data_IF_477692119092
#
_entry.id   IF_477692119092
#
_cell.length_a   1.000
_cell.length_b   1.000
_cell.length_c   1.000
_cell.angle_alpha   90.00
_cell.angle_beta   90.00
_cell.angle_gamma   90.00
#
_symmetry.space_group_name_H-M   'P 1'
#
loop_
_entity.id
_entity.type
_entity.pdbx_description
1 polymer ?
2 non-polymer ?
3 non-polymer ?
4 non-polymer ?
5 non-polymer ?
6 non-polymer ?
7 water ?
#
# COMPACT_ATOMS: atom_id res chain seq x y z
N UNK A 1 -17.12 -3.34 -29.08
CA UNK A 1 -16.22 -2.35 -29.82
C UNK A 1 -16.83 -1.16 -30.56
N UNK A 3 -12.91 -1.02 -29.43
CA UNK A 3 -12.33 -1.11 -28.07
C UNK A 3 -11.16 -0.17 -27.86
N UNK A 4 -11.34 0.77 -26.93
CA UNK A 4 -10.26 1.64 -26.52
C UNK A 4 -9.14 0.80 -25.89
N UNK A 5 -7.97 1.40 -25.79
CA UNK A 5 -6.85 0.78 -25.06
C UNK A 5 -7.31 0.49 -23.62
N UNK A 6 -8.05 1.42 -23.00
CA UNK A 6 -8.55 1.19 -21.62
C UNK A 6 -9.44 -0.07 -21.56
N UNK A 7 -10.32 -0.20 -22.55
CA UNK A 7 -11.22 -1.33 -22.49
C UNK A 7 -10.45 -2.66 -22.66
N UNK A 8 -9.49 -2.68 -23.58
CA UNK A 8 -8.61 -3.83 -23.74
C UNK A 8 -7.90 -4.16 -22.45
N UNK A 9 -7.27 -3.14 -21.85
CA UNK A 9 -6.55 -3.30 -20.57
C UNK A 9 -7.44 -3.88 -19.45
N UNK A 10 -8.68 -3.39 -19.35
CA UNK A 10 -9.60 -3.81 -18.28
C UNK A 10 -10.04 -5.25 -18.45
N UNK A 11 -9.91 -5.78 -19.68
CA UNK A 11 -10.23 -7.18 -19.91
C UNK A 11 -9.11 -8.08 -19.44
N UNK A 13 -6.74 -7.01 -16.79
CA UNK A 13 -6.18 -6.46 -15.54
C UNK A 13 -7.27 -5.75 -14.79
N UNK A 14 -7.32 -5.92 -13.48
CA UNK A 14 -8.14 -5.05 -12.63
C UNK A 14 -7.50 -3.64 -12.54
N UNK A 15 -8.14 -2.70 -13.21
CA UNK A 15 -7.62 -1.32 -13.23
C UNK A 15 -8.24 -0.55 -12.08
N UNK A 16 -7.38 0.17 -11.33
CA UNK A 16 -7.84 0.93 -10.20
C UNK A 16 -7.26 2.33 -10.23
N UNK A 17 -8.14 3.31 -10.13
CA UNK A 17 -7.69 4.71 -10.10
C UNK A 17 -6.82 4.91 -8.87
N UNK A 18 -5.71 5.58 -9.08
CA UNK A 18 -4.81 5.97 -8.02
C UNK A 18 -5.44 7.17 -7.32
N UNK A 19 -5.73 7.03 -6.04
CA UNK A 19 -6.35 8.11 -5.25
C UNK A 19 -5.54 8.34 -3.97
N UNK A 20 -5.44 9.59 -3.52
CA UNK A 20 -4.77 9.86 -2.25
C UNK A 20 -5.63 10.66 -1.27
N UNK A 21 -6.91 10.82 -1.59
CA UNK A 21 -7.80 11.57 -0.70
C UNK A 21 -9.23 11.12 -0.94
N UNK A 22 -10.09 11.44 0.02
CA UNK A 22 -11.46 10.99 0.01
C UNK A 22 -12.28 11.58 -1.16
N UNK A 23 -12.04 12.84 -1.51
CA UNK A 23 -12.76 13.41 -2.65
C UNK A 23 -12.49 12.62 -3.93
N UNK A 24 -11.24 12.23 -4.15
CA UNK A 24 -10.86 11.46 -5.33
C UNK A 24 -11.46 10.05 -5.29
N UNK A 25 -11.56 9.49 -4.09
CA UNK A 25 -12.18 8.17 -3.93
C UNK A 25 -13.66 8.25 -4.32
N UNK A 26 -14.34 9.28 -3.84
CA UNK A 26 -15.74 9.52 -4.23
C UNK A 26 -15.91 9.75 -5.74
N UNK A 27 -15.01 10.55 -6.32
CA UNK A 27 -15.09 10.94 -7.73
C UNK A 27 -14.84 9.77 -8.68
N UNK A 28 -13.73 9.05 -8.43
CA UNK A 28 -13.28 7.96 -9.31
C UNK A 28 -13.84 6.58 -9.02
N UNK A 29 -14.35 6.39 -7.80
CA UNK A 29 -14.88 5.10 -7.33
C UNK A 29 -13.95 3.89 -7.60
N UNK A 30 -12.71 3.94 -7.07
CA UNK A 30 -11.76 2.86 -7.34
C UNK A 30 -12.26 1.59 -6.69
N UNK A 31 -11.91 0.42 -7.23
CA UNK A 31 -12.34 -0.83 -6.59
C UNK A 31 -11.67 -0.95 -5.22
N UNK A 32 -10.38 -0.63 -5.16
CA UNK A 32 -9.63 -0.66 -3.91
C UNK A 32 -9.05 0.71 -3.66
N UNK A 33 -8.79 1.00 -2.39
CA UNK A 33 -8.13 2.26 -2.01
C UNK A 33 -7.42 2.09 -0.67
N UNK A 34 -6.92 3.19 -0.11
CA UNK A 34 -6.00 3.13 1.05
C UNK A 34 -6.33 4.19 2.11
N UNK A 35 -6.37 3.77 3.37
CA UNK A 35 -6.26 4.71 4.48
C UNK A 35 -4.79 4.75 4.96
N UNK A 36 -4.23 5.95 4.98
CA UNK A 36 -2.88 6.14 5.48
C UNK A 36 -2.81 7.57 6.03
N UNK A 37 -1.73 7.87 6.76
CA UNK A 37 -1.52 9.22 7.27
C UNK A 37 -1.72 10.35 6.24
N UNK A 38 -1.25 10.20 5.01
CA UNK A 38 -1.37 11.25 3.98
C UNK A 38 -2.80 11.60 3.55
N UNK A 39 -3.65 10.59 3.41
CA UNK A 39 -5.07 10.78 3.12
C UNK A 39 -5.76 11.58 4.27
N UNK A 40 -5.42 11.23 5.49
CA UNK A 40 -5.99 11.90 6.66
C UNK A 40 -5.49 13.35 6.81
N UNK A 41 -4.20 13.60 6.53
CA UNK A 41 -3.67 14.99 6.46
C UNK A 41 -4.42 15.83 5.41
N UNK A 42 -4.64 15.25 4.23
CA UNK A 42 -5.44 15.86 3.19
C UNK A 42 -6.85 16.21 3.70
N UNK A 43 -7.48 15.27 4.40
CA UNK A 43 -8.84 15.43 4.89
C UNK A 43 -8.95 16.54 5.96
N UNK A 44 -7.87 16.75 6.71
CA UNK A 44 -7.85 17.76 7.78
C UNK A 44 -8.14 19.16 7.22
N UNK A 45 -7.90 19.31 5.93
CA UNK A 45 -8.10 20.60 5.23
C UNK A 45 -9.55 20.83 4.81
N UNK A 46 -10.36 19.80 4.98
CA UNK A 46 -11.75 19.76 4.53
C UNK A 46 -12.74 19.90 5.69
N UNK A 47 -13.64 20.91 5.63
CA UNK A 47 -14.53 21.17 6.75
C UNK A 47 -15.49 20.04 7.07
N UNK A 48 -15.75 19.15 6.10
CA UNK A 48 -16.56 17.98 6.39
C UNK A 48 -15.71 16.96 7.13
N UNK A 49 -14.65 16.50 6.47
CA UNK A 49 -13.87 15.36 6.95
C UNK A 49 -13.11 15.63 8.25
N UNK A 50 -12.69 16.87 8.49
CA UNK A 50 -11.98 17.19 9.76
C UNK A 50 -12.81 16.82 11.00
N UNK A 51 -14.14 16.85 10.86
CA UNK A 51 -15.03 16.47 11.98
C UNK A 51 -14.82 15.00 12.36
N UNK A 52 -14.46 14.18 11.38
CA UNK A 52 -14.20 12.77 11.63
C UNK A 52 -12.87 12.57 12.37
N UNK A 53 -11.89 13.43 12.07
CA UNK A 53 -10.67 13.51 12.89
C UNK A 53 -10.98 13.86 14.35
N UNK A 54 -11.72 14.95 14.58
CA UNK A 54 -12.07 15.31 15.95
C UNK A 54 -12.84 14.21 16.65
N UNK A 55 -13.69 13.50 15.89
CA UNK A 55 -14.41 12.36 16.44
C UNK A 55 -13.50 11.23 16.95
N UNK A 56 -12.43 10.95 16.20
CA UNK A 56 -11.44 9.95 16.61
C UNK A 56 -10.74 10.35 17.91
N UNK A 57 -10.49 11.65 18.07
CA UNK A 57 -9.92 12.18 19.33
C UNK A 57 -10.91 11.93 20.46
N UNK A 58 -12.17 12.37 20.27
CA UNK A 58 -13.21 12.09 21.26
C UNK A 58 -13.35 10.60 21.61
N UNK A 59 -13.36 9.76 20.59
CA UNK A 59 -13.50 8.30 20.78
C UNK A 59 -12.34 7.71 21.59
N UNK A 60 -11.13 8.23 21.30
CA UNK A 60 -9.92 7.78 21.98
C UNK A 60 -9.92 8.23 23.44
N UNK A 61 -10.41 9.45 23.66
CA UNK A 61 -10.62 9.97 25.01
C UNK A 61 -11.55 9.10 25.87
N UNK A 62 -12.63 8.64 25.26
CA UNK A 62 -13.59 7.74 25.88
C UNK A 62 -12.99 6.36 26.14
N UNK A 63 -12.06 5.94 25.28
CA UNK A 63 -11.55 4.57 25.29
C UNK A 63 -10.51 4.29 26.38
N UNK A 64 -9.68 5.29 26.62
CA UNK A 64 -8.48 5.11 27.47
C UNK A 64 -8.77 5.06 28.97
N UNK A 65 -7.93 4.35 29.75
CA UNK A 65 -8.02 4.39 31.22
C UNK A 65 -8.00 5.80 31.78
N UNK A 66 -8.76 6.04 32.86
CA UNK A 66 -8.70 7.34 33.53
C UNK A 66 -7.25 7.64 33.88
N UNK A 67 -6.88 8.92 33.76
CA UNK A 67 -5.51 9.35 34.01
C UNK A 67 -4.57 9.25 32.82
N UNK A 68 -5.10 8.97 31.64
CA UNK A 68 -4.25 8.90 30.46
C UNK A 68 -3.52 10.25 30.24
N UNK A 69 -2.32 10.20 29.68
CA UNK A 69 -1.60 11.40 29.22
C UNK A 69 -1.97 11.80 27.76
N UNK A 70 -1.58 13.02 27.39
CA UNK A 70 -1.80 13.52 26.04
C UNK A 70 -1.06 12.63 25.03
N UNK A 71 0.14 12.18 25.37
CA UNK A 71 0.91 11.26 24.51
C UNK A 71 0.12 9.98 24.23
N UNK A 72 -0.42 9.38 25.29
CA UNK A 72 -1.24 8.16 25.16
C UNK A 72 -2.49 8.40 24.30
N UNK A 73 -3.11 9.57 24.49
CA UNK A 73 -4.27 9.99 23.70
C UNK A 73 -3.90 10.05 22.20
N UNK A 74 -2.78 10.72 21.88
CA UNK A 74 -2.39 10.91 20.47
C UNK A 74 -2.07 9.56 19.81
N UNK A 75 -1.35 8.70 20.53
CA UNK A 75 -1.06 7.36 20.06
C UNK A 75 -2.32 6.55 19.74
N UNK A 76 -3.26 6.57 20.67
CA UNK A 76 -4.51 5.82 20.49
C UNK A 76 -5.29 6.41 19.32
N UNK A 77 -5.25 7.75 19.19
CA UNK A 77 -5.97 8.46 18.16
C UNK A 77 -5.42 8.11 16.75
N UNK A 78 -4.09 7.97 16.63
CA UNK A 78 -3.46 7.60 15.35
C UNK A 78 -4.09 6.29 14.84
N UNK A 79 -4.22 5.31 15.73
CA UNK A 79 -4.89 4.02 15.44
C UNK A 79 -6.36 4.21 15.05
N UNK A 80 -7.12 4.88 15.91
CA UNK A 80 -8.56 4.99 15.68
C UNK A 80 -8.87 5.78 14.41
N UNK A 81 -8.14 6.87 14.18
CA UNK A 81 -8.46 7.74 13.02
C UNK A 81 -8.19 7.01 11.71
N UNK A 82 -7.12 6.20 11.68
CA UNK A 82 -6.81 5.38 10.52
C UNK A 82 -7.99 4.46 10.17
N UNK A 83 -8.55 3.80 11.19
CA UNK A 83 -9.73 2.93 11.02
C UNK A 83 -11.03 3.68 10.67
N UNK A 84 -11.25 4.83 11.30
CA UNK A 84 -12.43 5.66 11.00
C UNK A 84 -12.43 5.98 9.50
N UNK A 85 -11.27 6.40 9.00
CA UNK A 85 -11.14 6.76 7.59
C UNK A 85 -11.24 5.57 6.63
N UNK A 86 -10.74 4.42 7.08
CA UNK A 86 -10.94 3.16 6.33
C UNK A 86 -12.41 2.76 6.23
N UNK A 87 -13.14 2.86 7.33
CA UNK A 87 -14.58 2.61 7.30
C UNK A 87 -15.29 3.59 6.36
N UNK A 88 -14.88 4.85 6.37
CA UNK A 88 -15.41 5.87 5.44
C UNK A 88 -15.16 5.52 3.94
N UNK A 89 -13.93 5.10 3.65
CA UNK A 89 -13.60 4.52 2.33
C UNK A 89 -14.50 3.32 1.93
N UNK A 90 -14.68 2.34 2.84
CA UNK A 90 -15.56 1.16 2.57
C UNK A 90 -17.04 1.45 2.31
N UNK A 91 -17.50 2.62 2.74
CA UNK A 91 -18.84 3.09 2.34
C UNK A 91 -18.89 3.50 0.85
N UNK A 92 -17.73 3.80 0.25
CA UNK A 92 -17.68 4.28 -1.12
C UNK A 92 -17.29 3.14 -2.06
N UNK A 93 -16.21 2.43 -1.73
CA UNK A 93 -15.63 1.44 -2.67
C UNK A 93 -16.26 0.04 -2.50
N UNK A 94 -16.11 -0.80 -3.52
CA UNK A 94 -16.73 -2.14 -3.52
C UNK A 94 -15.72 -3.20 -3.07
N UNK A 95 -14.44 -2.85 -3.08
CA UNK A 95 -13.40 -3.82 -2.81
C UNK A 95 -12.76 -3.63 -1.45
N UNK A 96 -11.43 -3.66 -1.44
CA UNK A 96 -10.64 -3.75 -0.20
C UNK A 96 -9.94 -2.45 0.13
N UNK A 97 -9.88 -2.11 1.43
CA UNK A 97 -9.13 -0.94 1.89
C UNK A 97 -7.79 -1.36 2.51
N UNK A 98 -6.70 -0.85 1.92
CA UNK A 98 -5.37 -1.09 2.48
C UNK A 98 -5.20 -0.14 3.64
N UNK A 99 -4.68 -0.66 4.73
CA UNK A 99 -4.61 0.09 5.97
C UNK A 99 -3.15 0.08 6.40
N UNK A 100 -2.51 1.26 6.33
CA UNK A 100 -1.09 1.32 6.59
C UNK A 100 -0.75 1.05 8.04
N UNK A 101 0.17 0.11 8.27
CA UNK A 101 0.71 -0.15 9.59
C UNK A 101 1.85 0.82 9.77
N UNK A 102 1.86 1.50 10.93
CA UNK A 102 2.90 2.45 11.34
C UNK A 102 4.29 1.96 10.86
N UNK A 103 4.90 2.74 9.98
CA UNK A 103 6.16 2.37 9.31
C UNK A 103 7.34 2.43 10.29
N UNK A 104 7.13 3.09 11.44
CA UNK A 104 8.16 3.12 12.47
C UNK A 104 8.36 1.73 13.09
N UNK A 105 7.42 0.83 12.86
CA UNK A 105 7.52 -0.56 13.34
C UNK A 105 8.06 -1.53 12.29
N UNK A 106 8.57 -0.99 11.18
CA UNK A 106 8.94 -1.81 10.01
C UNK A 106 10.02 -2.90 10.28
N UNK A 107 10.81 -2.72 11.35
CA UNK A 107 11.90 -3.66 11.68
C UNK A 107 11.58 -4.46 12.94
N UNK A 108 10.31 -4.46 13.33
CA UNK A 108 9.87 -5.17 14.53
C UNK A 108 8.68 -6.04 14.20
N UNK A 109 8.95 -7.33 13.99
CA UNK A 109 7.90 -8.27 13.64
C UNK A 109 6.77 -8.30 14.69
N UNK A 110 7.12 -8.44 15.95
CA UNK A 110 6.14 -8.56 17.02
C UNK A 110 5.23 -7.31 17.11
N UNK A 111 5.81 -6.12 17.03
CA UNK A 111 5.05 -4.89 17.09
C UNK A 111 4.14 -4.71 15.86
N UNK A 112 4.62 -5.12 14.68
CA UNK A 112 3.84 -5.04 13.44
C UNK A 112 2.62 -5.98 13.54
N UNK A 113 2.86 -7.22 13.97
CA UNK A 113 1.77 -8.20 14.17
C UNK A 113 0.76 -7.64 15.20
N UNK A 114 1.24 -7.10 16.31
CA UNK A 114 0.32 -6.58 17.33
C UNK A 114 -0.48 -5.36 16.84
N UNK A 115 0.17 -4.47 16.10
CA UNK A 115 -0.57 -3.34 15.52
C UNK A 115 -1.65 -3.81 14.53
N UNK A 116 -1.30 -4.74 13.63
CA UNK A 116 -2.26 -5.29 12.65
C UNK A 116 -3.46 -5.87 13.38
N UNK A 117 -3.18 -6.70 14.39
CA UNK A 117 -4.28 -7.27 15.19
C UNK A 117 -5.17 -6.19 15.79
N UNK A 118 -4.54 -5.15 16.35
CA UNK A 118 -5.27 -4.03 16.98
C UNK A 118 -6.16 -3.33 15.94
N UNK A 119 -5.63 -3.07 14.73
CA UNK A 119 -6.40 -2.36 13.70
C UNK A 119 -7.54 -3.25 13.22
N UNK A 120 -7.25 -4.54 13.02
CA UNK A 120 -8.31 -5.47 12.63
C UNK A 120 -9.43 -5.52 13.66
N UNK A 121 -9.07 -5.57 14.96
CA UNK A 121 -10.10 -5.63 16.01
C UNK A 121 -10.91 -4.33 16.10
N UNK A 122 -10.27 -3.21 15.83
CA UNK A 122 -10.99 -1.92 15.74
C UNK A 122 -12.01 -1.93 14.62
N UNK A 123 -11.60 -2.40 13.45
CA UNK A 123 -12.52 -2.56 12.34
C UNK A 123 -13.71 -3.44 12.72
N UNK A 124 -13.42 -4.57 13.38
CA UNK A 124 -14.50 -5.45 13.88
C UNK A 124 -15.48 -4.72 14.82
N UNK A 125 -14.92 -3.99 15.76
CA UNK A 125 -15.74 -3.19 16.69
C UNK A 125 -16.70 -2.23 15.99
N UNK A 126 -16.33 -1.83 14.77
CA UNK A 126 -17.09 -0.86 13.98
C UNK A 126 -17.88 -1.51 12.84
N UNK A 127 -18.00 -2.83 12.92
CA UNK A 127 -18.89 -3.59 12.05
C UNK A 127 -18.22 -4.02 10.76
N UNK A 128 -16.90 -3.97 10.69
CA UNK A 128 -16.19 -4.30 9.43
C UNK A 128 -15.39 -5.58 9.58
N UNK A 129 -15.68 -6.58 8.74
CA UNK A 129 -14.97 -7.86 8.83
C UNK A 129 -13.60 -7.79 8.16
N UNK A 130 -12.67 -8.65 8.57
CA UNK A 130 -11.30 -8.60 8.02
C UNK A 130 -11.16 -8.86 6.50
N UNK A 131 -12.13 -9.53 5.88
CA UNK A 131 -11.99 -9.79 4.44
C UNK A 131 -12.05 -8.53 3.59
N UNK A 132 -12.50 -7.42 4.17
CA UNK A 132 -12.56 -6.17 3.43
C UNK A 132 -11.27 -5.35 3.60
N UNK A 133 -10.32 -5.87 4.38
CA UNK A 133 -9.14 -5.10 4.78
C UNK A 133 -7.91 -5.79 4.21
N UNK A 134 -6.96 -4.99 3.73
CA UNK A 134 -5.60 -5.43 3.53
C UNK A 134 -4.70 -4.68 4.51
N UNK A 135 -3.98 -5.42 5.34
CA UNK A 135 -2.99 -4.79 6.22
C UNK A 135 -1.71 -4.50 5.44
N UNK A 136 -1.33 -3.22 5.38
CA UNK A 136 -0.28 -2.79 4.51
C UNK A 136 1.02 -2.53 5.24
N UNK A 137 2.03 -3.29 4.84
CA UNK A 137 3.26 -3.44 5.56
C UNK A 137 4.41 -3.30 4.59
N UNK A 138 5.46 -2.57 4.99
CA UNK A 138 6.69 -2.49 4.21
C UNK A 138 7.41 -3.88 4.16
N UNK A 139 7.93 -4.22 2.97
CA UNK A 139 8.55 -5.53 2.71
C UNK A 139 10.04 -5.62 3.16
N UNK A 140 10.29 -5.24 4.42
CA UNK A 140 11.49 -5.68 5.11
C UNK A 140 11.39 -7.17 5.48
N UNK A 141 12.52 -7.76 5.88
CA UNK A 141 12.47 -9.12 6.38
C UNK A 141 11.43 -9.24 7.50
N UNK A 142 11.51 -8.34 8.47
CA UNK A 142 10.59 -8.41 9.62
C UNK A 142 9.12 -8.19 9.26
N UNK A 143 8.85 -7.30 8.31
CA UNK A 143 7.46 -7.04 7.85
C UNK A 143 6.84 -8.23 7.13
N UNK A 144 7.65 -8.92 6.33
CA UNK A 144 7.22 -10.12 5.64
C UNK A 144 6.97 -11.23 6.68
N UNK A 145 7.91 -11.39 7.62
CA UNK A 145 7.66 -12.29 8.74
C UNK A 145 6.35 -12.02 9.52
N UNK A 146 6.04 -10.75 9.78
CA UNK A 146 4.80 -10.36 10.45
C UNK A 146 3.61 -10.72 9.59
N UNK A 147 3.68 -10.42 8.29
CA UNK A 147 2.62 -10.76 7.35
C UNK A 147 2.42 -12.28 7.32
N UNK A 148 3.52 -13.05 7.34
CA UNK A 148 3.40 -14.52 7.32
C UNK A 148 2.54 -14.99 8.50
N UNK A 149 2.77 -14.40 9.67
CA UNK A 149 2.02 -14.75 10.85
C UNK A 149 0.52 -14.39 10.71
N UNK A 150 0.29 -13.15 10.29
CA UNK A 150 -1.04 -12.59 10.10
C UNK A 150 -1.88 -13.38 9.08
N UNK A 151 -1.27 -13.77 7.94
CA UNK A 151 -2.01 -14.48 6.91
C UNK A 151 -2.58 -15.79 7.42
N UNK A 152 -1.81 -16.44 8.28
CA UNK A 152 -2.20 -17.70 8.90
C UNK A 152 -3.42 -17.57 9.78
N UNK A 153 -3.69 -16.38 10.29
CA UNK A 153 -4.92 -16.16 11.02
C UNK A 153 -5.99 -15.45 10.19
N UNK A 154 -5.82 -15.47 8.88
CA UNK A 154 -6.82 -14.92 7.98
C UNK A 154 -6.78 -13.39 7.83
N UNK A 155 -5.72 -12.75 8.36
CA UNK A 155 -5.52 -11.30 8.16
C UNK A 155 -4.71 -11.14 6.86
N UNK A 156 -5.38 -10.62 5.84
CA UNK A 156 -4.83 -10.40 4.50
C UNK A 156 -3.96 -9.17 4.44
N UNK A 157 -2.78 -9.33 3.83
CA UNK A 157 -1.76 -8.29 3.83
C UNK A 157 -1.39 -7.83 2.43
N UNK A 158 -1.10 -6.53 2.33
CA UNK A 158 -0.54 -5.90 1.16
C UNK A 158 0.91 -5.52 1.51
N UNK A 159 1.86 -6.22 0.88
CA UNK A 159 3.28 -5.95 1.09
C UNK A 159 3.77 -4.93 0.10
N UNK A 160 4.18 -3.78 0.63
CA UNK A 160 4.54 -2.63 -0.21
C UNK A 160 6.01 -2.26 0.03
N UNK A 161 6.48 -1.16 -0.59
CA UNK A 161 7.90 -0.88 -0.73
C UNK A 161 8.65 -2.14 -1.21
N UNK A 162 8.13 -2.72 -2.28
CA UNK A 162 8.61 -3.95 -2.81
C UNK A 162 9.27 -3.66 -4.15
N UNK A 163 10.54 -4.02 -4.23
CA UNK A 163 11.40 -3.57 -5.31
C UNK A 163 12.11 -4.68 -6.09
N UNK A 164 12.28 -5.88 -5.53
CA UNK A 164 13.00 -6.90 -6.28
C UNK A 164 12.45 -8.31 -6.16
N UNK A 165 13.10 -9.23 -6.87
CA UNK A 165 12.67 -10.62 -6.96
C UNK A 165 12.81 -11.31 -5.61
N UNK A 166 13.93 -11.02 -4.92
CA UNK A 166 14.12 -11.52 -3.57
C UNK A 166 12.90 -11.23 -2.67
N UNK A 167 12.48 -9.97 -2.62
CA UNK A 167 11.32 -9.60 -1.79
C UNK A 167 10.02 -10.31 -2.28
N UNK A 168 9.82 -10.34 -3.60
CA UNK A 168 8.63 -10.97 -4.20
C UNK A 168 8.53 -12.45 -3.83
N UNK A 169 9.64 -13.16 -4.01
CA UNK A 169 9.67 -14.60 -3.74
C UNK A 169 9.47 -14.91 -2.26
N UNK A 170 10.14 -14.13 -1.41
CA UNK A 170 9.95 -14.24 0.03
C UNK A 170 8.46 -14.04 0.41
N UNK A 171 7.79 -13.06 -0.22
CA UNK A 171 6.35 -12.88 0.04
C UNK A 171 5.53 -14.08 -0.46
N UNK A 172 5.85 -14.55 -1.66
CA UNK A 172 5.06 -15.65 -2.26
C UNK A 172 5.16 -16.91 -1.37
N UNK A 173 6.39 -17.22 -0.95
CA UNK A 173 6.66 -18.39 -0.08
C UNK A 173 6.00 -18.26 1.26
N UNK A 174 5.79 -17.03 1.72
CA UNK A 174 5.03 -16.77 2.97
C UNK A 174 3.49 -16.64 2.81
N UNK A 175 2.98 -16.94 1.62
CA UNK A 175 1.54 -16.91 1.37
C UNK A 175 0.88 -15.53 1.52
N UNK A 176 1.64 -14.46 1.21
CA UNK A 176 1.14 -13.09 1.31
C UNK A 176 0.02 -12.92 0.24
N UNK A 177 -1.08 -12.26 0.63
CA UNK A 177 -2.21 -11.97 -0.28
C UNK A 177 -1.87 -11.12 -1.52
N UNK A 178 -1.10 -10.04 -1.33
CA UNK A 178 -0.90 -9.05 -2.39
C UNK A 178 0.43 -8.33 -2.19
N UNK A 179 1.14 -8.06 -3.29
CA UNK A 179 2.31 -7.23 -3.28
C UNK A 179 2.06 -5.99 -4.16
N UNK A 180 2.63 -4.87 -3.76
CA UNK A 180 2.43 -3.61 -4.53
C UNK A 180 3.75 -2.91 -4.88
N UNK A 181 4.50 -3.48 -5.83
CA UNK A 181 5.75 -2.84 -6.31
C UNK A 181 5.51 -1.47 -6.96
N UNK A 182 6.37 -0.52 -6.59
CA UNK A 182 6.36 0.85 -7.08
C UNK A 182 7.34 0.99 -8.25
N UNK A 183 6.81 0.75 -9.44
CA UNK A 183 7.53 0.70 -10.70
C UNK A 183 8.33 1.99 -10.97
N UNK A 184 7.63 3.12 -10.86
CA UNK A 184 8.23 4.44 -11.18
C UNK A 184 9.39 4.76 -10.24
N UNK A 185 9.34 4.30 -8.99
CA UNK A 185 10.46 4.55 -8.08
C UNK A 185 11.73 3.80 -8.50
N UNK A 186 11.55 2.61 -9.07
CA UNK A 186 12.67 1.82 -9.61
C UNK A 186 13.30 2.57 -10.80
N UNK A 187 12.45 3.06 -11.71
CA UNK A 187 12.92 3.90 -12.83
C UNK A 187 13.70 5.13 -12.29
N UNK A 188 13.13 5.83 -11.30
CA UNK A 188 13.75 7.04 -10.74
C UNK A 188 15.17 6.77 -10.24
N UNK A 189 15.33 5.67 -9.49
CA UNK A 189 16.62 5.29 -8.93
C UNK A 189 17.65 5.14 -10.04
N UNK A 190 17.30 4.45 -11.11
CA UNK A 190 18.28 4.24 -12.19
C UNK A 190 18.67 5.53 -12.93
N UNK A 191 17.69 6.38 -13.19
CA UNK A 191 17.97 7.70 -13.77
C UNK A 191 18.89 8.51 -12.85
N UNK A 192 18.58 8.54 -11.57
CA UNK A 192 19.37 9.28 -10.58
C UNK A 192 20.80 8.75 -10.38
N UNK A 193 20.97 7.43 -10.42
CA UNK A 193 22.29 6.82 -10.33
C UNK A 193 23.22 7.09 -11.58
N UNK A 194 22.61 7.15 -12.75
CA UNK A 194 23.39 7.05 -14.02
C UNK A 194 23.38 8.29 -14.91
N UNK A 195 22.37 9.14 -14.76
CA UNK A 195 22.14 10.23 -15.68
C UNK A 195 21.58 9.82 -17.04
N UNK A 196 21.22 8.54 -17.19
CA UNK A 196 20.43 8.12 -18.34
C UNK A 196 19.09 8.83 -18.22
N UNK A 197 18.65 9.47 -19.30
CA UNK A 197 17.52 10.39 -19.22
C UNK A 197 16.21 9.64 -19.42
N UNK A 198 16.30 8.46 -20.03
CA UNK A 198 15.11 7.60 -20.17
C UNK A 198 15.46 6.15 -20.38
N UNK A 199 14.51 5.29 -20.02
CA UNK A 199 14.63 3.84 -20.21
C UNK A 199 13.27 3.44 -20.81
N UNK A 200 13.22 3.30 -22.15
CA UNK A 200 11.93 3.32 -22.87
C UNK A 200 11.27 1.96 -22.88
N UNK A 201 9.95 1.92 -22.67
CA UNK A 201 9.21 0.68 -22.88
C UNK A 201 9.75 -0.47 -22.05
N UNK A 202 10.07 -1.57 -22.73
CA UNK A 202 10.50 -2.85 -22.12
C UNK A 202 11.85 -2.74 -21.41
N UNK A 203 12.59 -1.67 -21.69
CA UNK A 203 13.88 -1.38 -21.06
C UNK A 203 13.73 -0.80 -19.65
N UNK A 204 12.54 -0.28 -19.34
CA UNK A 204 12.30 0.28 -18.00
C UNK A 204 12.63 -0.79 -16.92
N UNK A 205 13.63 -0.53 -16.02
CA UNK A 205 14.01 -1.52 -15.02
C UNK A 205 12.87 -1.94 -14.08
N UNK A 206 11.95 -1.03 -13.75
CA UNK A 206 10.73 -1.39 -12.96
C UNK A 206 9.81 -2.39 -13.67
N UNK A 207 9.59 -2.13 -14.95
CA UNK A 207 8.83 -3.03 -15.81
C UNK A 207 9.55 -4.40 -15.95
N UNK A 208 10.85 -4.40 -16.18
CA UNK A 208 11.61 -5.66 -16.20
C UNK A 208 11.37 -6.47 -14.94
N UNK A 209 11.57 -5.83 -13.80
CA UNK A 209 11.38 -6.53 -12.54
C UNK A 209 10.00 -7.06 -12.28
N UNK A 210 8.96 -6.25 -12.52
CA UNK A 210 7.62 -6.70 -12.24
C UNK A 210 7.16 -7.77 -13.26
N UNK A 211 7.59 -7.63 -14.51
CA UNK A 211 7.39 -8.65 -15.55
C UNK A 211 7.89 -10.05 -15.08
N UNK A 212 9.13 -10.07 -14.58
CA UNK A 212 9.75 -11.29 -14.08
C UNK A 212 8.99 -11.90 -12.90
N UNK A 213 8.65 -11.03 -11.93
CA UNK A 213 7.91 -11.43 -10.73
C UNK A 213 6.57 -12.04 -11.13
N UNK A 214 5.80 -11.35 -11.98
CA UNK A 214 4.51 -11.87 -12.45
C UNK A 214 4.63 -13.23 -13.13
N UNK A 215 5.56 -13.34 -14.09
CA UNK A 215 5.81 -14.60 -14.85
C UNK A 215 6.12 -15.75 -13.88
N UNK A 216 6.99 -15.47 -12.90
CA UNK A 216 7.38 -16.51 -11.92
C UNK A 216 6.16 -16.91 -11.07
N UNK A 217 5.44 -15.91 -10.56
CA UNK A 217 4.33 -16.17 -9.66
C UNK A 217 3.27 -17.07 -10.33
N UNK A 218 2.90 -16.73 -11.57
CA UNK A 218 1.88 -17.49 -12.30
C UNK A 218 2.33 -18.89 -12.73
N UNK A 219 3.53 -19.00 -13.29
CA UNK A 219 4.08 -20.28 -13.67
C UNK A 219 4.19 -21.25 -12.48
N UNK A 220 4.58 -20.72 -11.31
CA UNK A 220 4.71 -21.55 -10.08
C UNK A 220 3.37 -21.80 -9.39
N UNK A 221 2.32 -21.08 -9.81
CA UNK A 221 0.98 -21.27 -9.20
C UNK A 221 0.77 -20.55 -7.86
N UNK A 222 1.63 -19.59 -7.54
CA UNK A 222 1.44 -18.78 -6.35
C UNK A 222 0.14 -17.95 -6.45
N UNK A 223 -0.56 -17.77 -5.33
CA UNK A 223 -1.82 -17.04 -5.28
C UNK A 223 -1.62 -15.53 -5.12
N UNK A 224 -0.43 -15.11 -4.67
CA UNK A 224 -0.18 -13.72 -4.29
C UNK A 224 -0.53 -12.83 -5.48
N UNK A 225 -1.36 -11.80 -5.27
CA UNK A 225 -1.71 -10.90 -6.37
C UNK A 225 -0.61 -9.86 -6.58
N UNK A 226 -0.38 -9.48 -7.84
CA UNK A 226 0.60 -8.43 -8.16
C UNK A 226 -0.14 -7.17 -8.58
N UNK A 228 0.87 -3.54 -9.73
CA UNK A 228 1.82 -2.51 -10.17
C UNK A 228 1.29 -1.14 -9.77
N UNK A 229 2.16 -0.31 -9.22
CA UNK A 229 1.73 1.00 -8.70
C UNK A 229 2.80 2.02 -8.95
N UNK A 230 2.46 3.31 -8.75
CA UNK A 230 3.43 4.40 -8.73
C UNK A 230 4.12 4.65 -10.08
N UNK A 231 3.34 4.94 -11.11
CA UNK A 231 3.88 4.99 -12.47
C UNK A 231 4.36 6.36 -12.86
N UNK A 232 5.47 6.41 -13.58
CA UNK A 232 6.03 7.66 -14.12
C UNK A 232 5.49 8.02 -15.49
N UNK A 233 5.10 7.02 -16.26
CA UNK A 233 4.61 7.25 -17.59
C UNK A 233 3.65 6.13 -18.03
N UNK A 234 2.98 6.39 -19.13
CA UNK A 234 1.95 5.50 -19.61
C UNK A 234 2.53 4.25 -20.26
N UNK A 235 3.74 4.34 -20.80
CA UNK A 235 4.38 3.18 -21.42
C UNK A 235 4.63 2.06 -20.40
N UNK A 236 5.03 2.43 -19.19
CA UNK A 236 5.22 1.48 -18.08
C UNK A 236 3.96 0.66 -17.84
N UNK A 237 2.83 1.35 -17.81
CA UNK A 237 1.53 0.68 -17.60
C UNK A 237 1.23 -0.29 -18.74
N UNK A 238 1.46 0.18 -19.96
CA UNK A 238 1.18 -0.62 -21.14
C UNK A 238 2.02 -1.89 -21.17
N UNK A 239 3.31 -1.74 -20.82
CA UNK A 239 4.20 -2.89 -20.73
C UNK A 239 3.75 -4.01 -19.77
N UNK A 240 3.02 -3.63 -18.74
CA UNK A 240 2.58 -4.53 -17.69
C UNK A 240 1.10 -4.94 -17.86
N UNK A 241 0.51 -4.66 -19.02
CA UNK A 241 -0.87 -5.09 -19.35
C UNK A 241 -1.02 -6.60 -19.14
N UNK A 242 -2.05 -7.01 -18.40
CA UNK A 242 -2.20 -8.42 -17.93
C UNK A 242 -1.81 -8.68 -16.48
N UNK A 243 -1.15 -7.71 -15.83
CA UNK A 243 -0.91 -7.79 -14.37
C UNK A 243 -2.25 -7.92 -13.63
N UNK A 244 -2.23 -8.53 -12.43
CA UNK A 244 -3.46 -8.77 -11.62
C UNK A 244 -4.23 -7.48 -11.41
N UNK A 245 -3.51 -6.46 -10.92
CA UNK A 245 -4.04 -5.09 -10.77
C UNK A 245 -3.00 -4.09 -11.21
N UNK A 246 -3.45 -2.93 -11.62
CA UNK A 246 -2.55 -1.81 -11.89
C UNK A 246 -3.24 -0.60 -11.32
N UNK A 247 -2.54 0.13 -10.45
CA UNK A 247 -3.05 1.38 -9.89
C UNK A 247 -2.56 2.54 -10.72
N UNK A 248 -3.50 3.31 -11.28
CA UNK A 248 -3.24 4.20 -12.39
C UNK A 248 -3.85 5.59 -12.12
N UNK A 249 -3.05 6.63 -12.30
CA UNK A 249 -3.53 8.03 -12.20
C UNK A 249 -4.78 8.26 -13.04
N UNK A 250 -5.76 8.96 -12.47
CA UNK A 250 -6.96 9.32 -13.24
C UNK A 250 -6.62 9.91 -14.63
N UNK A 251 -5.60 10.74 -14.76
CA UNK A 251 -5.35 11.32 -16.10
C UNK A 251 -4.95 10.23 -17.10
N UNK A 252 -4.26 9.20 -16.59
CA UNK A 252 -3.79 8.10 -17.45
C UNK A 252 -4.97 7.23 -17.86
N UNK A 253 -5.90 7.02 -16.93
CA UNK A 253 -7.17 6.40 -17.22
C UNK A 253 -7.90 7.10 -18.37
N UNK A 254 -8.02 8.43 -18.27
CA UNK A 254 -8.66 9.20 -19.33
C UNK A 254 -7.93 9.03 -20.67
N UNK A 255 -6.59 9.08 -20.64
CA UNK A 255 -5.80 8.95 -21.87
C UNK A 255 -5.92 7.56 -22.54
N UNK A 256 -5.89 6.52 -21.72
CA UNK A 256 -6.12 5.17 -22.23
C UNK A 256 -7.47 4.99 -22.89
N UNK A 257 -8.49 5.62 -22.30
CA UNK A 257 -9.86 5.59 -22.85
C UNK A 257 -9.99 6.34 -24.18
N UNK A 258 -9.22 7.43 -24.31
CA UNK A 258 -9.13 8.19 -25.56
C UNK A 258 -8.43 7.45 -26.71
N UNK A 259 -7.45 6.60 -26.35
CA UNK A 259 -6.60 5.96 -27.36
C UNK A 259 -7.26 4.77 -28.06
N UNK A 260 -6.92 4.60 -29.33
CA UNK A 260 -7.21 3.36 -30.02
C UNK A 260 -5.94 2.67 -30.48
N UNK A 261 -6.09 1.45 -30.97
CA UNK A 261 -5.00 0.70 -31.53
C UNK A 261 -5.01 -0.63 -30.79
N UNK A 262 -3.84 -1.26 -30.71
CA UNK A 262 -3.74 -2.60 -30.15
C UNK A 262 -2.84 -2.59 -28.92
N UNK A 263 -3.38 -3.10 -27.81
CA UNK A 263 -2.61 -3.34 -26.56
C UNK A 263 -2.38 -4.84 -26.42
N UNK A 264 -1.11 -5.23 -26.35
CA UNK A 264 -0.73 -6.62 -26.18
C UNK A 264 -0.79 -6.94 -24.70
N UNK A 265 -1.45 -8.06 -24.36
CA UNK A 265 -1.30 -8.66 -23.02
C UNK A 265 0.09 -9.31 -22.83
N UNK A 266 1.04 -8.56 -22.32
CA UNK A 266 2.40 -9.07 -22.16
C UNK A 266 2.51 -9.99 -20.92
N UNK A 267 1.79 -9.63 -19.86
CA UNK A 267 1.73 -10.44 -18.64
C UNK A 267 0.64 -11.50 -18.79
N UNK A 268 1.03 -12.64 -19.33
CA UNK A 268 0.06 -13.64 -19.78
C UNK A 268 0.38 -15.07 -19.32
N UNK A 269 1.25 -15.22 -18.32
CA UNK A 269 1.68 -16.55 -17.89
C UNK A 269 0.57 -17.30 -17.15
N UNK A 270 0.62 -18.63 -17.23
CA UNK A 270 -0.26 -19.48 -16.45
C UNK A 270 0.60 -20.62 -15.86
N UNK A 271 0.02 -21.44 -15.00
CA UNK A 271 0.77 -22.48 -14.30
C UNK A 271 1.57 -23.40 -15.24
N UNK A 272 2.80 -23.74 -14.86
CA UNK A 272 3.62 -24.73 -15.57
C UNK A 272 4.07 -25.79 -14.60
N UNK A 273 4.14 -27.04 -15.07
CA UNK A 273 4.71 -28.10 -14.25
C UNK A 273 5.96 -28.60 -14.97
N UNK A 274 7.10 -28.35 -14.35
CA UNK A 274 8.41 -28.58 -14.96
C UNK A 274 9.49 -28.64 -13.89
N UNK A 275 10.74 -28.79 -14.33
CA UNK A 275 11.86 -28.99 -13.41
C UNK A 275 12.64 -27.74 -12.98
N UNK A 276 12.05 -26.56 -13.23
CA UNK A 276 12.71 -25.31 -12.85
C UNK A 276 12.85 -25.27 -11.34
N UNK A 277 13.86 -24.54 -10.89
CA UNK A 277 14.21 -24.42 -9.48
C UNK A 277 13.06 -23.68 -8.77
N UNK A 278 12.72 -24.09 -7.55
CA UNK A 278 11.89 -23.29 -6.64
C UNK A 278 12.78 -22.44 -5.75
N UNK A 279 12.84 -21.15 -6.03
CA UNK A 279 13.72 -20.28 -5.24
C UNK A 279 13.22 -20.04 -3.82
N UNK A 280 14.16 -20.03 -2.89
CA UNK A 280 13.88 -19.69 -1.49
C UNK A 280 14.89 -18.68 -1.02
N UNK A 281 14.46 -17.76 -0.20
CA UNK A 281 15.37 -16.87 0.45
C UNK A 281 15.06 -16.92 1.93
N UNK A 282 15.86 -17.69 2.68
CA UNK A 282 15.80 -17.66 4.16
C UNK A 282 16.44 -16.37 4.62
N UNK A 283 16.43 -16.10 5.93
CA UNK A 283 16.87 -14.78 6.43
C UNK A 283 18.24 -14.32 5.93
N UNK A 284 19.26 -15.19 6.05
CA UNK A 284 20.60 -14.82 5.59
C UNK A 284 20.70 -14.49 4.10
N UNK A 285 20.11 -15.33 3.26
CA UNK A 285 20.08 -15.06 1.82
C UNK A 285 19.32 -13.78 1.48
N UNK A 286 18.21 -13.55 2.18
CA UNK A 286 17.41 -12.35 2.00
C UNK A 286 18.26 -11.13 2.30
N UNK A 287 18.91 -11.14 3.44
CA UNK A 287 19.77 -10.00 3.83
C UNK A 287 20.92 -9.72 2.88
N UNK A 288 21.64 -10.78 2.48
CA UNK A 288 22.70 -10.68 1.49
C UNK A 288 22.22 -10.18 0.13
N UNK A 289 21.12 -10.73 -0.37
CA UNK A 289 20.55 -10.29 -1.66
C UNK A 289 20.11 -8.82 -1.61
N UNK A 291 21.42 -6.58 0.44
CA UNK A 291 22.66 -5.78 0.55
C UNK A 291 23.29 -5.51 -0.81
N UNK A 292 23.21 -6.50 -1.68
CA UNK A 292 23.78 -6.41 -3.03
C UNK A 292 22.92 -5.54 -3.94
N UNK A 293 21.66 -5.36 -3.59
CA UNK A 293 20.75 -4.59 -4.42
C UNK A 293 20.64 -3.17 -3.83
N UNK A 294 21.52 -2.27 -4.29
CA UNK A 294 21.55 -0.91 -3.78
C UNK A 294 20.22 -0.18 -4.05
N UNK A 296 17.08 -1.55 -4.35
CA UNK A 296 16.00 -2.03 -3.47
C UNK A 296 16.23 -1.57 -2.04
N UNK A 297 17.47 -1.67 -1.55
CA UNK A 297 17.75 -1.31 -0.15
C UNK A 297 17.60 0.19 0.14
N UNK A 298 17.99 1.04 -0.82
CA UNK A 298 17.77 2.50 -0.70
C UNK A 298 16.31 2.92 -0.87
N UNK A 299 15.62 2.36 -1.88
CA UNK A 299 14.21 2.74 -2.05
C UNK A 299 13.32 2.20 -0.91
N UNK A 300 13.64 1.01 -0.38
CA UNK A 300 12.99 0.49 0.83
C UNK A 300 13.25 1.41 2.05
N UNK A 301 14.50 1.80 2.28
CA UNK A 301 14.83 2.67 3.42
C UNK A 301 14.20 4.08 3.31
N UNK A 302 14.36 4.71 2.15
CA UNK A 302 13.74 6.00 1.86
C UNK A 302 12.21 5.96 1.97
N UNK A 303 11.60 4.88 1.47
CA UNK A 303 10.13 4.74 1.57
C UNK A 303 9.64 4.65 2.99
N UNK A 304 10.33 3.85 3.80
CA UNK A 304 10.01 3.72 5.21
C UNK A 304 10.14 5.11 5.89
N UNK A 305 11.23 5.82 5.60
CA UNK A 305 11.41 7.17 6.14
C UNK A 305 10.27 8.12 5.75
N UNK A 306 9.88 8.07 4.48
CA UNK A 306 8.78 8.88 3.96
C UNK A 306 7.46 8.55 4.65
N UNK A 307 7.18 7.27 4.85
CA UNK A 307 5.96 6.84 5.56
C UNK A 307 6.02 7.34 7.02
N UNK A 308 7.21 7.24 7.61
CA UNK A 308 7.41 7.64 9.00
C UNK A 308 7.23 9.15 9.11
N UNK A 309 7.76 9.91 8.16
CA UNK A 309 7.55 11.36 8.19
C UNK A 309 6.05 11.71 8.17
N UNK A 310 5.29 11.05 7.29
CA UNK A 310 3.87 11.39 7.18
C UNK A 310 3.11 11.03 8.45
N UNK A 311 3.44 9.91 9.10
CA UNK A 311 2.75 9.60 10.37
C UNK A 311 3.14 10.57 11.48
N UNK A 312 4.40 11.03 11.46
CA UNK A 312 4.80 12.10 12.42
C UNK A 312 4.02 13.38 12.17
N UNK A 313 3.83 13.74 10.91
CA UNK A 313 3.03 14.91 10.59
C UNK A 313 1.58 14.74 11.02
N UNK A 314 1.04 13.53 10.89
CA UNK A 314 -0.32 13.23 11.42
C UNK A 314 -0.39 13.50 12.92
N UNK A 315 0.59 13.00 13.67
CA UNK A 315 0.65 13.18 15.12
C UNK A 315 0.61 14.67 15.46
N UNK A 316 1.38 15.46 14.71
CA UNK A 316 1.38 16.91 14.90
C UNK A 316 0.02 17.58 14.62
N UNK A 317 -0.68 17.12 13.59
CA UNK A 317 -2.01 17.60 13.26
C UNK A 317 -3.02 17.25 14.39
N UNK A 318 -2.95 16.03 14.90
CA UNK A 318 -3.83 15.59 16.00
C UNK A 318 -3.61 16.44 17.27
N UNK A 319 -2.35 16.76 17.55
CA UNK A 319 -2.02 17.70 18.63
C UNK A 319 -2.70 19.07 18.36
N UNK A 320 -2.62 19.56 17.13
CA UNK A 320 -3.29 20.82 16.78
C UNK A 320 -4.81 20.71 17.00
N UNK A 321 -5.44 19.65 16.45
CA UNK A 321 -6.90 19.48 16.60
C UNK A 321 -7.34 19.47 18.08
N UNK A 322 -6.56 18.79 18.92
CA UNK A 322 -6.84 18.70 20.35
C UNK A 322 -6.88 20.11 20.94
N UNK A 323 -5.85 20.90 20.62
CA UNK A 323 -5.74 22.30 21.06
C UNK A 323 -6.95 23.12 20.63
N UNK A 324 -7.28 23.04 19.35
CA UNK A 324 -8.43 23.74 18.76
C UNK A 324 -9.72 23.32 19.46
N UNK A 326 -10.11 22.11 22.51
CA UNK A 326 -10.15 22.69 23.85
C UNK A 326 -10.50 24.18 23.81
N UNK A 327 -9.81 24.93 22.95
CA UNK A 327 -10.08 26.36 22.78
C UNK A 327 -11.53 26.65 22.44
N UNK A 328 -12.08 25.94 21.45
CA UNK A 328 -13.48 26.10 21.10
C UNK A 328 -14.45 25.96 22.30
N UNK A 329 -14.27 24.93 23.12
CA UNK A 329 -15.09 24.71 24.32
C UNK A 329 -14.99 25.90 25.29
N UNK A 330 -13.76 26.39 25.51
CA UNK A 330 -13.50 27.50 26.45
C UNK A 330 -14.07 28.87 26.05
N UNK A 331 -14.21 29.10 24.75
CA UNK A 331 -14.66 30.42 24.24
C UNK A 331 -16.13 30.36 23.77
N UNK A 332 -16.79 29.21 23.95
CA UNK A 332 -18.20 29.04 23.52
C UNK A 332 -19.17 28.97 24.69
N UNK A 333 -20.36 29.53 24.49
CA UNK A 333 -21.46 29.40 25.45
C UNK A 333 -22.68 28.81 24.73
#
# INVERSE_FOLDING_TARGET
GXKSILEQLSSXTVVVADTGDLDSIKKFQPRDATTNPSLILAAAKNPDYVKLIDKAIESSENTLPNGFSEIELIKETVDQVSVFFGKEILKIISGRVSTEVDARLSFDTEATVKKARKLINLYKNFGIEKERILIKIAATWEGIKAAEILEKEGIKCNLTLLFNFCQAVTCANANITLISPFVGRILDWHKAKTGKTSFIGAEDPGVISVTQIYKYFKEKGFKTEVXGASFRNLDEIKELAGCDLLTIAPKFLEELKREKGVLIRKLDASTKINNSIDYKFEEKDFRLSXLEDQXASEKLSEGITGFSKAIEELEELLIERLSEXKNHKLISAN
#
